data_IF_261733689150
#
_entry.id   IF_261733689150
#
_cell.length_a   1.000
_cell.length_b   1.000
_cell.length_c   1.000
_cell.angle_alpha   90.00
_cell.angle_beta   90.00
_cell.angle_gamma   90.00
#
_symmetry.space_group_name_H-M   'P 1'
#
loop_
_entity.id
_entity.type
_entity.pdbx_description
1 polymer ?
#
# COMPACT_ATOMS: atom_id res chain seq x y z
N UNK A 1 2.83 27.34 -12.06
CA UNK A 1 2.01 26.10 -11.43
C UNK A 1 2.54 25.74 -9.81
N UNK A 2 1.76 25.35 -9.62
CA UNK A 2 2.35 24.41 -7.81
C UNK A 2 3.31 23.62 -8.36
N UNK A 3 4.32 23.43 -7.49
CA UNK A 3 5.27 22.07 -7.64
C UNK A 3 5.59 21.99 -6.08
N UNK A 4 5.53 20.23 -6.12
CA UNK A 4 6.23 19.58 -4.50
C UNK A 4 7.58 20.46 -4.88
N UNK A 5 8.42 20.50 -3.21
CA UNK A 5 9.49 21.32 -3.04
C UNK A 5 9.67 20.64 -1.54
N UNK A 6 11.25 20.07 -1.67
CA UNK A 6 11.49 19.73 -0.10
C UNK A 6 11.33 20.78 0.52
N UNK A 7 10.58 20.38 2.04
CA UNK A 7 10.03 21.88 2.91
C UNK A 7 10.48 21.59 4.18
N UNK A 8 11.36 22.68 4.83
CA UNK A 8 11.53 22.82 6.33
C UNK A 8 10.72 23.63 7.53
N UNK A 9 9.85 22.51 8.26
CA UNK A 9 9.05 23.08 8.49
C UNK A 9 9.72 24.46 9.94
N UNK A 10 10.95 23.96 10.03
CA UNK A 10 11.65 24.64 11.14
C UNK A 10 12.30 25.72 10.81
N UNK A 11 12.97 26.11 9.08
CA UNK A 11 13.02 27.30 8.41
C UNK A 11 12.05 27.59 7.99
N UNK A 12 10.90 27.29 7.65
CA UNK A 12 9.67 27.81 6.88
C UNK A 12 9.84 28.18 5.11
N UNK A 13 11.19 27.30 4.81
CA UNK A 13 11.46 27.70 3.59
C UNK A 13 11.74 26.45 2.52
N UNK A 14 11.54 26.48 1.34
CA UNK A 14 11.75 25.68 0.42
C UNK A 14 13.83 25.39 0.55
N UNK A 15 14.10 24.20 0.71
CA UNK A 15 15.50 23.35 0.50
C UNK A 15 15.92 23.02 -0.75
N UNK A 16 16.96 23.70 -1.18
CA UNK A 16 17.67 23.15 -1.89
C UNK A 16 18.41 22.02 -2.39
N UNK A 17 18.46 21.00 -2.93
CA UNK A 17 18.89 19.23 -2.51
C UNK A 17 20.35 19.39 -1.79
N UNK A 18 21.18 20.52 -1.74
CA UNK A 18 22.52 20.64 -1.20
C UNK A 18 22.28 20.93 0.09
N UNK A 19 21.19 21.34 0.51
CA UNK A 19 20.55 22.12 2.08
C UNK A 19 20.05 20.71 2.65
N UNK A 20 19.98 19.28 2.09
CA UNK A 20 19.48 18.58 2.69
C UNK A 20 20.74 17.15 3.49
N UNK A 21 20.06 17.03 4.78
CA UNK A 21 21.38 16.14 6.09
C UNK A 21 20.64 14.87 5.88
N UNK A 22 21.12 13.78 5.68
CA UNK A 22 20.39 12.72 5.52
C UNK A 22 20.92 11.54 6.82
N UNK A 23 20.66 11.57 8.23
CA UNK A 23 20.98 11.28 9.36
C UNK A 23 20.87 9.06 8.85
N UNK A 24 21.99 8.88 9.41
CA UNK A 24 22.05 7.44 9.48
C UNK A 24 20.65 6.97 10.77
N UNK A 25 20.55 5.83 10.28
CA UNK A 25 19.30 5.24 11.51
C UNK A 25 18.15 5.88 11.74
N UNK A 26 17.96 6.27 10.46
CA UNK A 26 16.04 7.37 10.64
C UNK A 26 15.11 5.55 10.35
N UNK A 27 14.68 5.55 11.69
CA UNK A 27 13.73 4.31 11.33
C UNK A 27 12.12 5.01 11.46
N UNK A 28 11.58 5.23 10.00
CA UNK A 28 10.20 5.25 9.87
C UNK A 28 8.81 4.55 10.14
N UNK A 29 7.88 4.88 10.91
CA UNK A 29 6.51 3.80 10.73
C UNK A 29 6.24 3.94 9.47
N UNK A 30 5.80 2.87 9.21
CA UNK A 30 5.38 2.27 7.42
C UNK A 30 3.75 1.64 8.08
N UNK A 31 2.71 2.26 7.32
CA UNK A 31 1.44 1.25 7.30
C UNK A 31 1.09 0.41 6.00
N UNK A 32 0.53 -0.61 6.46
CA UNK A 32 -0.58 -1.24 4.78
C UNK A 32 -2.03 -0.81 5.05
N UNK A 33 -2.14 -0.68 4.28
CA UNK A 33 -4.08 0.04 4.00
C UNK A 33 -4.69 -1.13 2.71
N UNK A 34 -5.66 -1.72 3.36
CA UNK A 34 -6.67 -2.53 2.62
C UNK A 34 -6.96 -1.35 1.77
N UNK A 35 -7.24 -0.77 0.27
CA UNK A 35 -8.33 0.00 -0.12
C UNK A 35 -9.40 -0.98 -0.60
N UNK A 36 -10.90 -1.03 -0.02
CA UNK A 36 -12.12 -1.69 -0.74
C UNK A 36 -12.52 -1.13 -2.54
N UNK A 37 -12.41 -2.31 -3.27
CA UNK A 37 -12.91 -1.96 -4.25
C UNK A 37 -14.00 -1.72 -4.82
N UNK A 38 -14.80 -0.51 -4.81
CA UNK A 38 -15.78 -0.02 -5.03
C UNK A 38 -16.56 -1.10 -6.37
N UNK A 39 -16.06 -0.94 -7.52
CA UNK A 39 -16.52 -1.06 -8.68
C UNK A 39 -15.01 -2.00 -9.37
N UNK A 40 -15.67 -3.17 -9.65
CA UNK A 40 -14.50 -4.08 -9.99
C UNK A 40 -14.63 -3.82 -11.60
N UNK A 41 -13.40 -4.22 -12.20
CA UNK A 41 -13.17 -4.21 -13.77
C UNK A 41 -13.55 -5.66 -14.33
N UNK A 42 -14.23 -5.89 -15.07
CA UNK A 42 -14.78 -7.34 -15.71
C UNK A 42 -13.62 -8.50 -15.38
N UNK A 43 -12.18 -7.86 -15.63
CA UNK A 43 -10.99 -9.12 -15.13
C UNK A 43 -11.11 -9.44 -13.82
N UNK A 44 -11.88 -8.60 -12.74
CA UNK A 44 -11.98 -8.41 -11.19
C UNK A 44 -12.94 -8.83 -10.73
N UNK A 45 -14.26 -8.75 -11.42
CA UNK A 45 -15.49 -9.49 -11.11
C UNK A 45 -15.09 -10.97 -10.55
N UNK A 46 -14.81 -11.46 -11.25
CA UNK A 46 -14.86 -12.89 -10.65
C UNK A 46 -14.29 -13.21 -8.96
N UNK A 47 -13.35 -12.14 -8.52
CA UNK A 47 -12.50 -12.28 -7.16
C UNK A 47 -13.40 -11.32 -6.23
N UNK A 48 -14.47 -10.40 -7.03
CA UNK A 48 -14.86 -9.30 -5.80
C UNK A 48 -16.25 -9.87 -5.39
N UNK A 49 -16.52 -10.21 -4.33
CA UNK A 49 -17.81 -10.67 -3.46
C UNK A 49 -18.82 -9.60 -3.61
N UNK A 50 -19.83 -9.78 -3.04
CA UNK A 50 -21.39 -9.00 -2.76
C UNK A 50 -21.07 -8.15 -1.51
N UNK A 51 -20.65 -9.31 -0.57
CA UNK A 51 -20.75 -8.46 0.71
C UNK A 51 -19.87 -7.54 1.31
N UNK A 52 -20.05 -7.34 1.71
CA UNK A 52 -18.83 -6.06 2.57
C UNK A 52 -17.11 -6.92 3.54
N UNK A 53 -17.68 -8.41 4.09
CA UNK A 53 -16.09 -9.16 4.08
C UNK A 53 -15.65 -9.66 2.99
N UNK A 54 -16.78 -9.60 1.81
CA UNK A 54 -15.89 -10.88 0.78
C UNK A 54 -15.05 -9.83 -0.42
N UNK A 55 -15.44 -8.51 -0.51
CA UNK A 55 -15.20 -7.06 -1.51
C UNK A 55 -13.59 -7.76 -1.50
N UNK A 56 -12.86 -7.42 -2.61
CA UNK A 56 -11.55 -7.16 -3.02
C UNK A 56 -10.75 -5.69 -2.43
N UNK A 57 -10.00 -6.43 -2.06
CA UNK A 57 -9.28 -4.72 -1.56
C UNK A 57 -8.06 -4.50 -2.29
N UNK A 58 -7.48 -3.23 -2.39
CA UNK A 58 -5.96 -3.72 -2.98
C UNK A 58 -5.08 -3.00 -1.63
N UNK A 59 -4.07 -3.81 -1.46
CA UNK A 59 -2.86 -3.74 -0.51
C UNK A 59 -2.29 -2.24 -1.02
N UNK A 60 -1.80 -1.50 -0.28
CA UNK A 60 -0.84 -0.80 -0.38
C UNK A 60 -0.35 -0.55 1.05
N UNK A 61 1.18 0.17 0.69
CA UNK A 61 2.01 0.40 1.51
C UNK A 61 2.50 1.55 1.51
N UNK A 62 2.86 2.11 2.56
CA UNK A 62 3.97 3.55 2.62
C UNK A 62 4.38 3.51 3.71
N UNK A 63 5.81 4.64 4.03
CA UNK A 63 6.34 4.90 5.24
C UNK A 63 6.05 6.58 5.70
N UNK A 64 5.17 7.05 4.85
CA UNK A 64 4.39 8.44 5.23
C UNK A 64 2.53 8.26 5.32
N UNK A 65 2.46 7.89 6.70
CA UNK A 65 0.84 7.75 7.34
C UNK A 65 0.06 8.53 7.04
N UNK A 66 0.95 10.15 7.15
CA UNK A 66 0.44 11.10 7.13
C UNK A 66 -0.09 11.89 5.56
N UNK A 67 0.51 11.33 4.50
CA UNK A 67 -0.30 11.37 3.50
C UNK A 67 -1.59 10.62 3.19
N UNK A 68 -1.81 9.72 3.89
CA UNK A 68 -2.89 9.07 3.65
C UNK A 68 -4.37 10.17 3.16
N UNK A 69 -4.44 10.85 4.02
CA UNK A 69 -5.46 11.79 3.96
C UNK A 69 -5.72 12.50 2.53
N UNK A 70 -5.03 12.90 2.30
CA UNK A 70 -4.49 13.15 0.49
C UNK A 70 -4.52 12.41 -0.59
N UNK A 71 -4.25 10.91 -0.34
CA UNK A 71 -4.84 9.79 -1.31
C UNK A 71 -5.89 10.29 -2.00
N UNK A 72 -5.40 9.81 -3.44
CA UNK A 72 -6.39 10.13 -4.96
C UNK A 72 -6.67 9.23 -5.94
N UNK A 73 -5.79 8.36 -5.50
CA UNK A 73 -5.42 6.89 -6.62
C UNK A 73 -4.40 5.98 -5.74
N UNK A 74 -4.62 4.64 -6.56
CA UNK A 74 -3.65 3.91 -5.95
C UNK A 74 -3.18 3.69 -7.72
N UNK A 75 -1.52 3.78 -7.54
CA UNK A 75 -1.24 3.02 -8.96
C UNK A 75 -0.77 1.94 -9.22
N UNK A 76 -1.12 1.07 -10.25
CA UNK A 76 -0.27 -0.30 -10.61
C UNK A 76 0.59 -0.11 -11.67
N UNK A 77 1.54 -1.18 -11.25
CA UNK A 77 1.97 -1.46 -12.61
C UNK A 77 2.25 -2.36 -13.99
N UNK A 78 1.60 -1.89 -14.88
CA UNK A 78 1.35 -3.10 -15.81
C UNK A 78 2.39 -3.91 -16.07
N UNK A 79 4.14 -3.86 -16.03
CA UNK A 79 4.84 -5.19 -16.29
C UNK A 79 4.81 -6.33 -15.19
N UNK A 80 4.09 -5.69 -13.69
CA UNK A 80 3.91 -6.79 -12.80
C UNK A 80 3.11 -8.06 -12.37
N UNK A 81 2.92 -8.85 -11.86
CA UNK A 81 2.34 -9.71 -11.79
C UNK A 81 1.45 -9.41 -10.51
N UNK A 82 0.43 -9.61 -10.14
CA UNK A 82 -0.86 -9.27 -9.69
C UNK A 82 -1.31 -10.26 -8.99
N UNK A 83 -1.63 -11.39 -7.82
CA UNK A 83 -2.51 -12.33 -7.49
C UNK A 83 -3.32 -11.60 -6.42
N UNK A 84 -4.82 -12.31 -6.90
CA UNK A 84 -5.63 -12.19 -5.52
C UNK A 84 -5.70 -13.56 -4.74
N UNK A 85 -5.46 -12.62 -3.18
CA UNK A 85 -5.07 -13.24 -1.97
C UNK A 85 -6.05 -13.77 -1.16
N UNK A 86 -6.58 -14.90 -0.01
CA UNK A 86 -7.29 -14.69 0.27
C UNK A 86 -6.95 -15.37 1.65
N UNK A 87 -7.18 -14.73 2.83
CA UNK A 87 -6.82 -14.81 4.29
C UNK A 87 -8.16 -14.75 5.21
N UNK A 88 -8.52 -15.79 6.47
CA UNK A 88 -9.86 -15.41 7.23
C UNK A 88 -9.78 -14.18 7.78
N UNK A 89 -8.26 -13.55 8.28
CA UNK A 89 -7.85 -12.13 9.32
C UNK A 89 -7.97 -11.23 7.95
N UNK A 90 -7.59 -11.07 6.91
CA UNK A 90 -7.30 -10.27 5.80
C UNK A 90 -8.81 -9.95 4.96
N UNK A 91 -9.74 -10.80 4.71
CA UNK A 91 -10.38 -10.81 3.39
C UNK A 91 -9.11 -11.57 2.08
N UNK A 92 -9.65 -10.95 1.36
CA UNK A 92 -9.20 -10.83 -0.05
C UNK A 92 -8.70 -9.34 -0.60
N UNK A 93 -7.10 -9.96 -1.10
CA UNK A 93 -6.59 -8.86 -1.27
C UNK A 93 -5.79 -9.04 -2.26
N UNK A 94 -5.51 -8.25 -3.29
CA UNK A 94 -5.02 -7.59 -4.53
C UNK A 94 -3.65 -7.67 -4.23
N UNK A 95 -2.67 -7.86 -4.63
CA UNK A 95 -1.25 -7.94 -4.14
C UNK A 95 -0.17 -8.39 -5.30
N UNK A 96 1.06 -7.74 -5.26
CA UNK A 96 2.44 -8.33 -6.06
C UNK A 96 2.09 -9.53 -5.70
N UNK A 97 2.60 -10.70 -7.04
CA UNK A 97 2.77 -11.98 -6.54
C UNK A 97 4.12 -11.97 -6.00
N UNK A 98 4.90 -11.52 -6.07
CA UNK A 98 6.47 -11.62 -5.26
C UNK A 98 6.41 -11.09 -3.87
N UNK A 99 5.48 -10.48 -3.75
CA UNK A 99 5.23 -9.85 -2.22
C UNK A 99 4.57 -11.18 -1.42
N UNK A 100 3.87 -11.81 -2.03
CA UNK A 100 2.29 -12.20 -0.95
C UNK A 100 3.03 -13.10 0.18
N UNK A 101 3.93 -14.02 -0.37
CA UNK A 101 4.90 -14.60 1.01
C UNK A 101 4.88 -13.61 2.19
N UNK A 102 6.02 -12.68 1.48
CA UNK A 102 6.47 -11.45 3.03
C UNK A 102 5.55 -11.35 3.46
N UNK A 103 4.49 -10.94 2.85
CA UNK A 103 3.22 -9.65 3.45
C UNK A 103 2.23 -10.99 4.06
N UNK A 104 2.18 -12.35 4.23
CA UNK A 104 1.46 -13.77 4.96
C UNK A 104 3.02 -13.17 6.19
N UNK A 105 4.01 -13.10 6.25
CA UNK A 105 5.43 -12.81 7.58
C UNK A 105 5.23 -11.72 8.33
N UNK A 106 4.69 -10.39 7.25
CA UNK A 106 4.31 -8.88 7.93
C UNK A 106 3.25 -8.97 8.89
N UNK A 107 2.04 -9.65 8.16
CA UNK A 107 0.89 -9.59 8.93
C UNK A 107 0.45 -10.35 9.94
N UNK A 108 1.84 -11.45 10.43
CA UNK A 108 1.47 -12.11 11.61
C UNK A 108 0.84 -13.53 11.19
N UNK A 109 0.85 -13.69 9.95
CA UNK A 109 0.06 -14.88 9.80
C UNK A 109 1.12 -16.21 9.64
N UNK A 110 -0.03 -17.79 10.31
CA UNK A 110 1.07 -19.15 10.62
C UNK A 110 1.51 -18.89 9.58
N UNK A 111 3.06 -19.80 9.92
CA UNK A 111 3.13 -20.48 8.75
C UNK A 111 2.36 -21.57 7.89
N UNK A 112 1.11 -22.05 8.33
CA UNK A 112 0.88 -23.28 7.65
C UNK A 112 -0.68 -22.42 7.34
N UNK A 113 -0.77 -21.12 7.68
CA UNK A 113 -1.98 -20.28 6.74
C UNK A 113 -1.28 -19.33 6.17
N UNK A 114 -0.68 -19.66 4.82
CA UNK A 114 -0.67 -19.21 3.78
C UNK A 114 -1.84 -18.83 2.97
N UNK A 115 -1.37 -17.17 2.52
CA UNK A 115 -2.43 -17.22 1.28
C UNK A 115 -2.72 -18.36 -0.01
N UNK A 116 -4.01 -18.35 0.07
CA UNK A 116 -4.71 -19.05 -0.65
C UNK A 116 -4.87 -18.32 -2.28
#
# INVERSE_FOLDING_TARGET
GRKPVHWSPSSRTALAEAELEYPEGHVSKSIYVAFEVEEPSDALRPYHGERSDDRLKVAVWTTTPWTMPANLAVAVNPELEYSVVEHEKTGRLLVATDLASNLASKFGLPEEEEFT
#
